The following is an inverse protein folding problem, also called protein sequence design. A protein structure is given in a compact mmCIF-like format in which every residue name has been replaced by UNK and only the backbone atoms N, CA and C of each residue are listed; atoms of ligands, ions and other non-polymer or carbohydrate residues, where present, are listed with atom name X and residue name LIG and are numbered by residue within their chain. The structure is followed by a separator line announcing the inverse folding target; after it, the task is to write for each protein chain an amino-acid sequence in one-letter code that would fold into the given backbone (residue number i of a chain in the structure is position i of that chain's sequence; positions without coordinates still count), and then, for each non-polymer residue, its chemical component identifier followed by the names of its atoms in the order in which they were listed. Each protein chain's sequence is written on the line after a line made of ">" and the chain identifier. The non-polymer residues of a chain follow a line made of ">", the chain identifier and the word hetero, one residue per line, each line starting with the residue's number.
data_IF_929029966823
#
_entry.id   IF_929029966823
#
_cell.length_a   1.000
_cell.length_b   1.000
_cell.length_c   1.000
_cell.angle_alpha   90.00
_cell.angle_beta   90.00
_cell.angle_gamma   90.00
#
_symmetry.space_group_name_H-M   'P 1'
#
loop_
_entity.id
_entity.type
_entity.pdbx_description
1 polymer ?
#
# COMPACT_ATOMS: atom_id res chain seq x y z
N UNK A 1 -47.76 -17.41 -10.80
CA UNK A 1 -48.24 -16.30 -10.29
C UNK A 1 -48.10 -15.98 -9.08
N UNK A 2 -46.97 -14.77 -8.86
CA UNK A 2 -46.43 -14.41 -7.77
C UNK A 2 -47.68 -13.76 -6.95
N UNK A 3 -48.01 -14.25 -5.89
CA UNK A 3 -49.09 -13.95 -5.02
C UNK A 3 -48.25 -12.06 -4.62
N UNK A 4 -49.35 -11.15 -4.65
CA UNK A 4 -49.02 -9.79 -4.41
C UNK A 4 -49.00 -10.42 -3.07
N UNK A 5 -47.68 -9.98 -2.71
CA UNK A 5 -47.53 -9.24 -1.07
C UNK A 5 -47.71 -8.01 -1.13
N UNK A 6 -49.13 -7.47 -0.66
CA UNK A 6 -48.92 -6.30 0.17
C UNK A 6 -48.18 -6.05 0.66
N UNK A 7 -48.12 -4.57 1.09
CA UNK A 7 -46.80 -4.14 1.68
C UNK A 7 -47.73 -3.81 2.97
N UNK A 8 -47.14 -3.91 4.02
CA UNK A 8 -47.92 -3.16 5.90
C UNK A 8 -48.20 -2.32 5.52
N UNK A 9 -48.15 -1.00 4.80
CA UNK A 9 -49.28 0.30 4.59
C UNK A 9 -50.32 -0.18 3.71
N UNK A 10 -50.02 -0.76 2.19
CA UNK A 10 -51.06 -1.44 2.11
C UNK A 10 -52.15 -1.96 2.61
N UNK A 11 -52.22 -2.99 3.07
CA UNK A 11 -52.80 -4.04 4.20
C UNK A 11 -53.70 -2.97 5.80
N UNK A 12 -53.15 -2.39 5.95
CA UNK A 12 -53.54 -1.17 6.76
C UNK A 12 -54.62 -0.10 5.97
N UNK A 13 -54.19 0.19 5.15
CA UNK A 13 -54.82 0.96 3.78
C UNK A 13 -56.42 0.34 3.66
N UNK A 14 -55.97 -1.12 3.23
CA UNK A 14 -57.36 -1.80 3.07
C UNK A 14 -58.30 -2.31 4.04
N UNK A 15 -58.03 -2.27 5.05
CA UNK A 15 -58.47 -2.11 6.96
C UNK A 15 -58.62 -1.09 7.30
N UNK A 16 -59.13 -0.13 7.02
CA UNK A 16 -58.96 1.62 7.45
C UNK A 16 -60.25 1.57 6.93
N UNK A 17 -61.06 2.64 7.62
CA UNK A 17 -62.26 3.06 7.45
C UNK A 17 -62.48 4.31 6.61
N UNK A 18 -60.98 5.41 6.71
CA UNK A 18 -60.82 6.26 5.69
C UNK A 18 -59.42 5.92 4.92
N UNK A 19 -58.95 5.84 3.65
CA UNK A 19 -57.59 5.68 3.83
C UNK A 19 -56.89 6.98 3.60
N UNK A 20 -57.78 8.49 3.58
CA UNK A 20 -57.32 9.38 3.55
C UNK A 20 -56.77 9.59 4.93
N UNK A 21 -57.32 10.04 6.13
CA UNK A 21 -57.34 9.59 7.47
C UNK A 21 -55.78 8.98 7.53
N UNK A 22 -56.17 7.69 7.35
CA UNK A 22 -54.86 6.20 7.59
C UNK A 22 -53.39 6.99 6.85
N UNK A 23 -53.92 7.92 5.66
CA UNK A 23 -52.26 8.35 5.19
C UNK A 23 -51.81 9.50 5.67
N UNK A 24 -53.01 10.54 6.25
CA UNK A 24 -52.26 11.82 7.22
C UNK A 24 -52.21 11.31 8.02
N UNK A 25 -52.43 10.67 9.05
CA UNK A 25 -52.01 9.69 10.18
C UNK A 25 -50.48 9.33 10.02
N UNK A 26 -50.01 8.78 8.40
CA UNK A 26 -48.44 8.17 8.55
C UNK A 26 -47.88 9.30 8.56
N UNK A 27 -48.67 10.62 7.38
CA UNK A 27 -47.46 11.52 7.21
C UNK A 27 -47.28 12.32 8.96
N UNK A 28 -48.84 12.52 9.21
CA UNK A 28 -47.87 13.58 10.92
C UNK A 28 -47.61 12.16 11.54
N UNK A 29 -47.03 10.89 11.43
CA UNK A 29 -46.44 10.09 12.37
C UNK A 29 -45.09 10.35 12.04
N UNK A 30 -44.87 10.47 10.27
CA UNK A 30 -42.97 10.90 9.89
C UNK A 30 -42.60 12.50 10.46
N UNK A 31 -43.87 12.93 10.37
CA UNK A 31 -43.37 14.35 11.19
C UNK A 31 -42.95 14.49 12.68
N UNK A 32 -43.17 13.16 13.52
CA UNK A 32 -43.06 13.22 14.97
C UNK A 32 -41.68 12.17 15.31
N UNK A 33 -41.64 11.81 14.48
CA UNK A 33 -40.42 10.70 14.25
C UNK A 33 -39.27 11.29 13.61
N UNK A 34 -39.33 12.53 13.44
CA UNK A 34 -38.02 13.88 13.14
C UNK A 34 -37.48 14.41 14.68
N UNK A 35 -38.53 14.54 15.56
CA UNK A 35 -38.64 15.20 16.55
C UNK A 35 -37.64 14.52 17.66
N UNK A 36 -36.19 15.78 18.11
CA UNK A 36 -35.56 15.44 18.87
C UNK A 36 -36.07 15.19 20.40
N UNK A 37 -35.55 14.61 20.87
CA UNK A 37 -35.96 14.35 22.48
C UNK A 37 -37.57 13.85 22.76
N UNK A 38 -38.30 13.38 21.90
CA UNK A 38 -39.59 12.67 22.34
C UNK A 38 -39.50 11.21 22.07
N UNK A 39 -39.85 10.66 23.18
CA UNK A 39 -40.07 8.81 23.87
C UNK A 39 -41.19 8.56 22.85
N UNK A 40 -40.99 7.38 22.15
CA UNK A 40 -41.98 6.46 21.66
C UNK A 40 -43.63 6.77 21.80
N UNK A 41 -43.52 6.48 23.25
CA UNK A 41 -44.66 6.44 24.11
C UNK A 41 -45.42 8.13 23.70
N UNK A 42 -44.44 9.06 24.31
CA UNK A 42 -45.04 10.64 24.40
C UNK A 42 -45.55 10.80 22.30
N UNK A 43 -44.85 10.30 21.71
CA UNK A 43 -45.57 10.10 20.04
C UNK A 43 -46.36 9.35 19.66
N UNK A 44 -46.79 8.64 20.06
CA UNK A 44 -48.09 7.89 20.03
C UNK A 44 -49.07 8.83 20.85
N UNK A 45 -48.89 8.98 21.87
CA UNK A 45 -49.85 10.18 22.59
C UNK A 45 -50.27 11.21 21.76
N UNK A 46 -49.55 11.90 21.53
CA UNK A 46 -49.22 13.42 20.51
C UNK A 46 -50.25 12.66 19.55
N UNK A 47 -49.84 12.08 18.55
CA UNK A 47 -50.47 11.30 17.48
C UNK A 47 -51.71 11.33 17.93
N UNK A 48 -52.03 10.80 18.67
CA UNK A 48 -53.45 9.98 18.97
C UNK A 48 -54.83 11.11 19.44
N UNK A 49 -53.78 12.49 19.75
CA UNK A 49 -54.72 13.52 20.42
C UNK A 49 -54.71 14.49 19.06
N UNK A 50 -54.07 14.98 18.28
CA UNK A 50 -54.33 15.28 17.11
C UNK A 50 -55.28 15.11 16.25
N UNK A 51 -55.12 13.49 15.87
CA UNK A 51 -55.94 12.71 14.85
C UNK A 51 -56.84 12.09 15.79
N UNK A 52 -57.82 12.78 17.12
CA UNK A 52 -58.64 11.83 17.48
C UNK A 52 -60.34 12.18 16.86
N UNK A 53 -60.16 12.78 15.96
CA UNK A 53 -60.58 13.34 14.81
C UNK A 53 -61.05 12.35 13.68
N UNK A 54 -60.31 11.24 13.37
CA UNK A 54 -59.83 10.58 12.32
C UNK A 54 -60.78 9.18 12.61
N UNK A 55 -61.26 8.85 11.07
CA UNK A 55 -62.20 8.05 11.14
C UNK A 55 -61.27 6.70 10.36
N UNK A 56 -60.16 6.42 10.92
CA UNK A 56 -58.98 5.30 10.65
C UNK A 56 -59.30 3.76 10.69
N UNK A 57 -60.18 3.24 12.41
CA UNK A 57 -60.64 2.36 12.66
C UNK A 57 -59.82 0.96 12.81
N UNK A 58 -57.65 1.21 12.88
CA UNK A 58 -56.69 0.28 13.66
C UNK A 58 -56.26 1.08 14.23
N UNK A 59 -56.06 0.59 14.95
CA UNK A 59 -54.52 0.85 16.20
C UNK A 59 -53.16 1.44 15.37
N UNK A 60 -52.59 2.74 16.19
CA UNK A 60 -51.53 3.46 15.68
C UNK A 60 -50.32 2.88 16.00
N UNK A 61 -50.23 1.72 16.61
CA UNK A 61 -48.68 1.19 16.72
C UNK A 61 -48.31 0.43 15.04
N UNK A 62 -49.01 -0.04 14.19
CA UNK A 62 -48.59 -0.12 12.94
C UNK A 62 -47.81 0.87 12.17
N UNK A 63 -48.42 2.01 12.24
CA UNK A 63 -48.50 3.16 11.67
C UNK A 63 -47.19 3.67 12.22
N UNK A 64 -46.89 3.88 13.50
CA UNK A 64 -46.32 4.66 14.00
C UNK A 64 -45.08 3.54 13.68
N UNK A 65 -44.75 2.23 13.97
CA UNK A 65 -43.96 1.49 13.17
C UNK A 65 -43.25 1.71 12.06
N UNK A 66 -44.55 2.13 10.53
CA UNK A 66 -43.58 2.44 9.61
C UNK A 66 -43.28 3.71 9.31
N UNK A 67 -43.84 4.62 9.91
CA UNK A 67 -43.04 6.04 10.43
C UNK A 67 -41.61 6.27 10.74
N UNK A 68 -41.49 5.22 11.71
CA UNK A 68 -40.03 4.88 12.41
C UNK A 68 -39.20 4.08 11.93
N UNK A 69 -39.63 3.20 10.84
CA UNK A 69 -39.01 3.16 9.73
C UNK A 69 -38.44 3.50 8.27
N UNK A 70 -39.05 4.82 8.75
CA UNK A 70 -39.02 5.48 7.12
C UNK A 70 -39.22 5.05 5.79
N UNK A 71 -40.34 4.38 6.23
CA UNK A 71 -40.50 3.15 4.44
C UNK A 71 -41.18 4.08 3.78
N UNK A 72 -40.13 4.67 2.49
CA UNK A 72 -40.18 5.94 1.50
C UNK A 72 -41.31 5.20 0.25
N UNK A 73 -42.03 4.04 0.54
CA UNK A 73 -42.88 3.43 -0.39
C UNK A 73 -43.98 3.80 0.14
N UNK A 74 -44.06 3.21 1.60
CA UNK A 74 -45.41 3.82 2.14
C UNK A 74 -45.92 5.37 2.04
N UNK A 75 -44.73 6.07 2.73
CA UNK A 75 -45.27 7.49 2.82
C UNK A 75 -45.33 8.10 1.49
N UNK A 76 -44.49 7.50 0.01
CA UNK A 76 -45.34 7.87 -1.19
C UNK A 76 -46.53 7.17 -1.44
N UNK A 77 -47.04 6.25 -0.97
CA UNK A 77 -47.92 5.55 -0.99
C UNK A 77 -49.12 6.49 -0.42
N UNK A 78 -48.90 6.89 0.60
CA UNK A 78 -49.68 7.93 1.77
C UNK A 78 -50.10 9.39 0.95
N UNK A 79 -48.94 10.07 0.60
CA UNK A 79 -48.81 11.26 -0.41
C UNK A 79 -49.60 11.14 -1.54
N UNK A 80 -49.63 9.62 -2.34
CA UNK A 80 -50.49 9.49 -3.84
C UNK A 80 -52.04 9.87 -3.60
N UNK A 81 -52.60 9.02 -2.30
CA UNK A 81 -53.98 8.63 -1.36
C UNK A 81 -54.31 10.47 -1.21
N UNK A 82 -53.28 10.81 -0.21
CA UNK A 82 -53.81 12.50 0.26
C UNK A 82 -53.59 13.19 -0.90
N UNK A 83 -53.41 12.75 -1.88
CA UNK A 83 -53.43 14.03 -3.32
C UNK A 83 -54.24 13.90 -4.34
N UNK A 84 -54.74 12.40 -4.05
CA UNK A 84 -55.96 11.86 -4.83
C UNK A 84 -57.29 12.21 -4.33
N UNK A 85 -57.41 12.52 -3.00
CA UNK A 85 -58.80 11.97 -2.21
C UNK A 85 -58.82 13.33 -1.17
N UNK A 86 -57.81 14.20 -0.81
CA UNK A 86 -58.09 15.11 -0.14
C UNK A 86 -58.54 16.45 -0.90
N UNK A 87 -60.12 16.95 -0.13
CA UNK A 87 -60.31 18.31 -0.87
C UNK A 87 -59.26 19.64 -0.04
N UNK A 88 -59.42 20.79 -0.88
CA UNK A 88 -59.28 21.72 -0.12
C UNK A 88 -59.53 22.13 0.94
N UNK A 89 -60.95 21.98 1.30
CA UNK A 89 -60.88 22.38 2.48
C UNK A 89 -60.12 21.76 3.93
N UNK A 90 -59.96 20.29 3.34
CA UNK A 90 -59.34 19.46 4.99
C UNK A 90 -57.75 19.68 4.55
N UNK A 91 -57.32 20.27 3.30
CA UNK A 91 -56.02 20.74 3.32
C UNK A 91 -55.24 21.69 4.03
N UNK A 92 -56.51 23.03 4.54
CA UNK A 92 -55.71 23.51 5.12
C UNK A 92 -55.66 22.87 6.84
N UNK A 93 -56.71 21.92 7.29
CA UNK A 93 -56.34 21.74 8.99
C UNK A 93 -55.21 20.74 8.61
N UNK A 94 -55.12 19.54 7.51
CA UNK A 94 -53.97 18.98 7.62
C UNK A 94 -52.37 20.01 7.66
N UNK A 95 -52.29 21.07 6.99
CA UNK A 95 -51.04 21.46 7.41
C UNK A 95 -50.98 22.26 8.71
N UNK A 96 -52.21 22.93 9.40
CA UNK A 96 -52.07 23.70 10.53
C UNK A 96 -51.58 22.55 11.18
N UNK A 97 -52.44 20.90 11.06
CA UNK A 97 -51.91 19.91 12.23
C UNK A 97 -50.71 19.48 12.39
N UNK A 98 -50.18 19.28 10.80
CA UNK A 98 -48.77 19.06 10.99
C UNK A 98 -47.57 20.27 11.04
N UNK A 99 -48.33 21.25 11.16
CA UNK A 99 -47.18 22.82 11.76
C UNK A 99 -47.53 22.43 13.13
N UNK A 100 -48.23 22.44 13.76
CA UNK A 100 -48.54 21.91 15.00
C UNK A 100 -48.14 20.61 15.90
N UNK A 101 -48.15 19.78 14.78
CA UNK A 101 -47.43 18.42 15.33
C UNK A 101 -45.65 18.76 15.32
N UNK A 102 -45.33 19.31 14.76
CA UNK A 102 -43.54 19.92 14.16
C UNK A 102 -43.36 20.96 15.45
N UNK A 103 -44.31 21.65 15.79
CA UNK A 103 -43.43 22.69 17.12
C UNK A 103 -43.82 22.61 18.09
N UNK A 104 -44.84 21.56 18.37
CA UNK A 104 -45.10 21.61 19.89
C UNK A 104 -44.23 22.23 20.96
N UNK A 105 -43.23 21.42 21.02
CA UNK A 105 -41.98 21.47 22.48
C UNK A 105 -40.91 22.41 22.09
N UNK A 106 -40.86 22.83 20.85
CA UNK A 106 -39.83 24.18 20.71
C UNK A 106 -38.89 24.28 19.27
N UNK A 107 -38.02 24.44 18.75
CA UNK A 107 -37.34 24.47 17.70
C UNK A 107 -37.23 23.51 16.44
N UNK A 108 -37.97 24.24 15.59
CA UNK A 108 -38.16 23.20 13.87
C UNK A 108 -36.74 22.70 14.00
N UNK A 109 -36.94 21.04 13.62
CA UNK A 109 -35.79 20.07 13.39
C UNK A 109 -35.58 20.33 11.79
N UNK A 110 -34.62 20.37 11.07
CA UNK A 110 -34.07 20.42 9.86
C UNK A 110 -34.92 20.03 8.90
N UNK A 111 -35.31 18.31 9.65
CA UNK A 111 -36.05 17.39 8.68
C UNK A 111 -37.19 18.11 8.55
N UNK A 112 -37.81 18.57 10.03
CA UNK A 112 -39.33 19.19 9.81
C UNK A 112 -39.28 20.35 8.95
N UNK A 113 -38.26 20.99 8.57
CA UNK A 113 -38.47 22.02 7.46
C UNK A 113 -38.66 21.76 6.35
N UNK A 114 -38.34 20.89 6.05
CA UNK A 114 -38.46 20.24 4.62
C UNK A 114 -39.25 19.51 4.55
N UNK A 115 -39.88 18.20 5.55
CA UNK A 115 -41.30 17.81 5.63
C UNK A 115 -42.68 18.97 5.68
N UNK A 116 -42.38 19.85 6.44
CA UNK A 116 -43.75 21.02 5.89
C UNK A 116 -44.08 21.46 5.13
N UNK A 117 -42.05 21.70 4.25
CA UNK A 117 -42.34 22.29 2.90
C UNK A 117 -43.09 21.27 1.76
N UNK A 118 -42.57 20.40 1.57
CA UNK A 118 -43.28 19.24 1.21
C UNK A 118 -44.70 19.05 1.27
N UNK A 119 -44.91 19.06 2.54
CA UNK A 119 -46.63 18.91 3.08
C UNK A 119 -47.22 19.64 2.36
N UNK A 120 -47.05 20.96 2.11
CA UNK A 120 -47.13 22.24 2.06
C UNK A 120 -47.36 21.90 0.03
N UNK A 121 -46.34 21.52 -0.22
CA UNK A 121 -46.56 21.52 -1.85
C UNK A 121 -47.81 20.41 -2.29
N UNK A 122 -47.67 19.22 -1.41
CA UNK A 122 -48.60 18.23 -1.50
C UNK A 122 -49.97 18.25 -1.44
N UNK A 123 -50.26 19.43 -0.67
CA UNK A 123 -51.46 19.95 -0.44
C UNK A 123 -51.68 20.86 -1.30
N UNK A 124 -51.07 21.40 -1.85
CA UNK A 124 -51.22 22.66 -2.79
C UNK A 124 -50.96 24.04 -2.46
N UNK A 125 -50.23 23.84 -0.90
CA UNK A 125 -50.77 25.63 -0.03
C UNK A 125 -49.18 26.16 -0.77
N UNK A 126 -49.41 27.54 -1.08
CA UNK A 126 -48.51 28.37 -1.29
C UNK A 126 -47.43 28.51 -0.14
N UNK A 127 -46.45 28.79 -0.90
CA UNK A 127 -45.11 29.22 0.27
C UNK A 127 -45.47 30.34 1.09
N UNK A 128 -46.04 31.46 0.22
CA UNK A 128 -46.71 32.70 1.39
C UNK A 128 -47.46 32.25 2.90
N UNK A 129 -48.59 31.47 1.87
CA UNK A 129 -49.37 31.30 3.21
C UNK A 129 -49.13 29.88 3.86
N UNK A 130 -47.92 29.17 3.82
CA UNK A 130 -47.48 28.35 4.88
C UNK A 130 -46.45 29.35 5.58
N UNK A 131 -46.28 30.09 5.32
CA UNK A 131 -44.77 31.69 6.33
C UNK A 131 -46.43 31.99 6.85
N UNK A 132 -47.02 32.50 6.32
CA UNK A 132 -48.10 33.10 7.73
C UNK A 132 -48.95 31.98 8.40
N UNK A 133 -49.04 31.06 7.96
CA UNK A 133 -49.86 30.07 9.23
C UNK A 133 -48.67 29.71 10.15
N UNK A 134 -47.45 28.95 9.72
CA UNK A 134 -46.66 29.07 11.09
C UNK A 134 -46.42 29.97 11.39
N UNK A 135 -45.87 31.62 11.11
CA UNK A 135 -46.02 32.66 12.11
C UNK A 135 -47.32 32.60 13.18
N UNK A 136 -48.26 32.77 12.61
CA UNK A 136 -49.49 32.92 13.32
C UNK A 136 -49.64 31.67 14.76
N UNK A 137 -49.14 30.27 13.98
CA UNK A 137 -49.62 29.13 15.03
C UNK A 137 -48.51 29.37 16.28
N UNK A 138 -46.80 29.73 15.52
CA UNK A 138 -45.56 29.82 16.37
C UNK A 138 -45.12 31.28 16.40
N UNK A 139 -45.68 32.04 16.28
CA UNK A 139 -44.96 33.66 16.48
C UNK A 139 -43.66 34.15 15.65
N UNK A 140 -43.07 33.07 15.30
CA UNK A 140 -42.02 32.58 14.51
C UNK A 140 -42.13 32.61 12.91
N UNK A 141 -41.34 33.87 12.34
CA UNK A 141 -41.46 33.36 10.72
C UNK A 141 -40.86 31.69 10.50
N UNK A 142 -41.29 31.09 9.20
CA UNK A 142 -40.51 29.93 8.83
C UNK A 142 -39.15 30.32 8.41
N UNK A 143 -38.08 30.39 8.78
CA UNK A 143 -36.91 30.13 8.42
C UNK A 143 -36.72 29.27 6.73
N UNK A 144 -35.56 29.95 5.75
CA UNK A 144 -35.26 29.01 4.76
C UNK A 144 -34.38 28.39 5.35
N UNK A 145 -34.13 26.86 5.41
CA UNK A 145 -33.37 26.20 5.59
C UNK A 145 -32.18 26.19 5.01
N UNK A 146 -30.86 25.91 6.01
CA UNK A 146 -29.64 26.05 5.53
C UNK A 146 -29.55 24.81 4.47
N UNK A 147 -28.69 24.96 3.68
CA UNK A 147 -28.58 23.80 2.30
C UNK A 147 -27.28 22.66 3.11
N UNK A 148 -27.97 21.41 3.57
CA UNK A 148 -26.45 20.58 3.94
C UNK A 148 -25.84 20.07 2.82
N UNK A 149 -25.82 20.14 1.57
CA UNK A 149 -25.02 19.82 0.52
C UNK A 149 -23.56 20.91 0.61
N UNK A 150 -23.88 22.26 1.35
CA UNK A 150 -23.13 23.01 1.07
C UNK A 150 -21.87 22.62 2.38
N UNK A 151 -20.76 22.68 2.11
CA UNK A 151 -19.67 22.57 2.82
C UNK A 151 -19.14 22.96 4.37
N UNK A 152 -19.89 24.54 4.02
CA UNK A 152 -19.66 25.43 4.98
C UNK A 152 -21.05 24.86 5.73
N UNK A 153 -22.26 24.65 5.86
CA UNK A 153 -22.94 23.58 6.98
C UNK A 153 -22.39 22.46 7.61
N UNK A 154 -21.47 22.18 7.15
CA UNK A 154 -20.60 21.02 7.90
C UNK A 154 -19.63 21.67 8.53
N UNK A 155 -19.10 22.69 8.69
CA UNK A 155 -18.02 23.10 9.01
C UNK A 155 -19.03 23.84 10.64
N UNK A 156 -20.15 24.76 10.18
CA UNK A 156 -20.52 24.97 11.88
C UNK A 156 -21.62 24.04 12.46
N UNK A 157 -21.93 22.93 12.02
CA UNK A 157 -22.77 21.56 12.51
C UNK A 157 -21.68 20.32 13.33
N UNK A 158 -20.63 20.69 12.60
CA UNK A 158 -20.05 19.43 12.67
C UNK A 158 -18.10 19.82 13.02
N UNK A 159 -18.03 20.76 13.97
CA UNK A 159 -16.59 21.21 14.06
C UNK A 159 -15.35 20.01 14.72
N UNK A 160 -15.94 19.45 15.19
CA UNK A 160 -15.22 18.22 15.49
C UNK A 160 -14.80 17.29 14.70
N UNK A 161 -15.07 17.14 13.74
CA UNK A 161 -14.85 16.31 12.26
C UNK A 161 -13.31 17.35 11.47
N UNK A 162 -14.26 18.47 11.49
CA UNK A 162 -12.97 19.41 10.63
C UNK A 162 -11.94 19.07 11.17
N UNK A 163 -11.71 19.66 12.73
CA UNK A 163 -10.54 19.53 13.46
C UNK A 163 -9.99 18.16 13.83
N UNK A 164 -10.53 16.93 13.37
CA UNK A 164 -10.19 16.05 13.31
C UNK A 164 -9.24 15.42 12.12
N UNK A 165 -9.93 16.00 11.19
CA UNK A 165 -9.13 16.12 9.86
C UNK A 165 -8.24 16.80 9.43
N UNK A 166 -8.03 18.19 9.84
CA UNK A 166 -7.02 19.16 10.19
C UNK A 166 -6.08 18.48 11.02
N UNK A 167 -6.00 17.98 12.30
CA UNK A 167 -5.30 16.77 12.60
C UNK A 167 -4.45 15.97 11.75
N UNK A 168 -5.12 15.35 11.32
CA UNK A 168 -4.81 13.71 10.52
C UNK A 168 -4.27 14.75 9.40
N UNK A 169 -4.24 15.32 8.40
CA UNK A 169 -3.64 16.17 7.71
C UNK A 169 -1.85 16.59 8.13
N UNK A 170 -2.00 17.70 9.24
CA UNK A 170 -0.91 17.73 9.54
C UNK A 170 -0.28 16.82 10.07
N UNK A 171 -0.73 15.61 10.79
CA UNK A 171 0.15 14.47 11.00
C UNK A 171 0.91 13.60 9.78
N UNK A 172 0.10 13.69 8.51
CA UNK A 172 0.25 13.31 7.63
C UNK A 172 1.58 13.99 6.70
N UNK A 173 1.69 15.28 6.88
CA UNK A 173 2.60 16.46 6.72
C UNK A 173 3.42 15.97 7.26
N UNK A 174 3.73 15.85 8.12
CA UNK A 174 4.93 15.31 9.21
C UNK A 174 5.37 14.46 9.42
N UNK A 175 4.27 13.16 8.58
CA UNK A 175 5.07 11.91 8.32
C UNK A 175 5.68 12.16 6.97
N UNK A 176 5.38 13.06 6.13
CA UNK A 176 5.82 13.31 4.85
C UNK A 176 7.12 13.54 4.93
N UNK A 177 7.02 14.97 5.69
CA UNK A 177 8.61 15.13 5.88
C UNK A 177 9.39 14.61 6.63
N UNK A 178 9.40 13.67 7.70
CA UNK A 178 10.10 12.93 8.08
C UNK A 178 10.34 11.50 7.39
N UNK A 179 9.77 11.28 6.50
CA UNK A 179 10.04 10.32 5.58
C UNK A 179 10.77 10.62 4.48
N UNK A 180 10.54 11.88 3.87
CA UNK A 180 11.38 12.93 2.54
C UNK A 180 12.75 12.96 3.71
N UNK A 181 12.83 13.16 4.92
CA UNK A 181 14.12 13.97 5.67
C UNK A 181 15.16 12.37 6.06
N UNK A 182 14.43 11.44 6.32
CA UNK A 182 15.02 10.14 6.18
C UNK A 182 15.61 9.14 5.14
N UNK A 183 15.13 9.40 3.82
CA UNK A 183 15.12 9.60 2.89
C UNK A 183 16.44 10.23 2.18
N UNK A 184 16.38 11.65 2.51
CA UNK A 184 17.85 12.54 2.55
C UNK A 184 18.92 11.78 3.29
N UNK A 185 18.74 11.53 4.49
CA UNK A 185 20.16 10.67 5.43
C UNK A 185 20.56 10.00 4.33
N UNK A 186 19.46 8.89 4.46
CA UNK A 186 19.91 7.67 3.34
C UNK A 186 20.90 7.85 2.12
N UNK A 187 20.68 8.49 1.52
CA UNK A 187 21.03 9.19 0.05
C UNK A 187 22.46 9.97 0.74
N UNK A 188 22.43 11.23 1.42
CA UNK A 188 23.93 11.33 2.31
C UNK A 188 24.74 10.02 2.71
N UNK A 189 24.27 9.15 3.23
CA UNK A 189 25.28 8.12 3.69
C UNK A 189 25.49 7.30 2.74
N UNK A 190 24.96 6.91 1.58
CA UNK A 190 25.01 6.19 0.46
C UNK A 190 26.42 6.83 -0.01
N UNK A 191 26.36 8.09 -0.52
CA UNK A 191 26.79 8.79 -1.31
C UNK A 191 28.51 9.20 -0.17
N UNK A 192 28.73 9.09 0.82
CA UNK A 192 29.82 9.30 1.81
C UNK A 192 29.92 8.01 2.07
N UNK A 193 29.60 6.91 1.89
CA UNK A 193 30.41 5.68 1.78
C UNK A 193 30.99 5.08 0.25
N UNK A 194 30.27 5.90 -0.78
CA UNK A 194 31.12 5.79 -2.04
C UNK A 194 32.08 6.79 -1.99
N UNK A 195 32.05 8.27 -1.80
CA UNK A 195 33.45 8.94 -1.70
C UNK A 195 34.44 8.24 -0.90
N UNK A 196 34.11 7.65 0.54
CA UNK A 196 35.14 6.56 1.08
C UNK A 196 35.52 5.71 0.21
N UNK A 197 35.08 4.78 -0.27
CA UNK A 197 35.31 3.82 -0.70
C UNK A 197 36.02 3.84 -2.36
N UNK A 198 35.71 5.04 -2.83
CA UNK A 198 36.52 5.64 -3.98
C UNK A 198 38.31 6.51 -3.47
N UNK A 199 38.02 6.91 -2.09
CA UNK A 199 39.47 7.63 -1.62
C UNK A 199 40.58 6.29 -1.34
N UNK A 200 39.89 5.00 -0.93
CA UNK A 200 40.41 4.18 -0.22
C UNK A 200 41.34 3.20 -1.31
N UNK A 201 40.05 3.20 -2.64
CA UNK A 201 40.94 2.56 -3.67
C UNK A 201 41.70 3.37 -4.48
N UNK A 202 41.54 4.60 -4.48
CA UNK A 202 42.80 5.27 -5.13
C UNK A 202 43.71 4.93 -4.30
N UNK A 203 43.84 5.49 -3.03
CA UNK A 203 45.16 5.18 -1.90
C UNK A 203 45.57 3.71 -1.83
N UNK A 204 44.95 2.65 -2.40
CA UNK A 204 45.60 1.43 -2.35
C UNK A 204 46.25 1.42 -3.96
N UNK A 205 45.79 2.37 -5.35
CA UNK A 205 46.10 2.17 -6.37
C UNK A 205 47.84 2.86 -6.02
N UNK A 206 47.75 4.14 -5.57
CA UNK A 206 48.60 5.15 -4.83
C UNK A 206 50.06 4.01 -4.56
N UNK A 207 49.76 3.04 -3.48
CA UNK A 207 50.46 2.46 -2.92
C UNK A 207 51.13 0.98 -3.43
N UNK A 208 50.08 1.01 -4.47
CA UNK A 208 50.30 -0.68 -5.48
C UNK A 208 51.76 0.44 -6.56
N UNK A 209 51.30 1.29 -6.79
CA UNK A 209 52.10 2.23 -7.85
C UNK A 209 53.76 2.91 -6.98
N UNK A 210 53.54 3.17 -6.31
CA UNK A 210 54.40 3.38 -5.18
C UNK A 210 55.52 1.55 -4.77
N UNK A 211 54.56 0.74 -4.38
CA UNK A 211 55.06 -0.75 -4.28
C UNK A 211 56.05 -1.05 -5.46
N UNK A 212 55.70 -0.78 -7.03
CA UNK A 212 55.82 -1.04 -8.01
C UNK A 212 57.28 -0.43 -8.39
N UNK A 213 57.15 1.35 -8.38
CA UNK A 213 58.18 1.80 -8.57
C UNK A 213 59.62 1.32 -7.28
N UNK A 214 59.14 1.60 -6.67
CA UNK A 214 60.30 1.13 -5.27
C UNK A 214 60.96 0.02 -6.08
N UNK A 215 60.15 -1.48 -6.11
CA UNK A 215 60.44 -2.89 -6.47
C UNK A 215 61.37 -2.78 -7.97
N UNK A 216 60.85 -2.33 -8.99
CA UNK A 216 61.82 -1.66 -10.25
C UNK A 216 62.78 -0.98 -9.95
N UNK A 217 63.13 -0.06 -9.55
CA UNK A 217 64.11 0.45 -8.60
C UNK A 217 65.48 -0.39 -7.64
N UNK A 218 64.96 -1.20 -7.13
CA UNK A 218 65.47 -2.11 -6.11
C UNK A 218 66.55 -3.04 -7.44
N UNK A 219 65.40 -3.70 -8.61
CA UNK A 219 65.58 -4.47 -9.92
C UNK A 219 67.22 -3.63 -10.11
N UNK A 220 66.65 -2.64 -10.12
CA UNK A 220 67.76 -1.67 -11.00
C UNK A 220 69.22 -1.67 -10.51
N UNK A 221 69.39 -1.35 -9.11
CA UNK A 221 70.24 -1.61 -8.18
C UNK A 221 70.91 -2.92 -8.65
N UNK A 222 70.21 -3.89 -7.90
CA UNK A 222 70.31 -5.35 -8.11
C UNK A 222 71.32 -6.02 -9.32
N UNK A 223 70.74 -5.25 -10.72
CA UNK A 223 71.57 -5.44 -11.91
C UNK A 223 73.03 -4.53 -12.10
N UNK A 224 72.71 -3.16 -11.15
CA UNK A 224 74.05 -2.44 -11.63
C UNK A 224 75.17 -3.31 -10.47
N UNK A 225 74.69 -3.57 -9.37
CA UNK A 225 75.64 -4.40 -8.45
C UNK A 225 75.88 -5.68 -9.47
N UNK A 226 75.00 -6.64 -9.94
CA UNK A 226 75.29 -7.87 -10.72
C UNK A 226 76.68 -7.51 -11.74
N UNK A 227 76.40 -5.94 -12.64
CA UNK A 227 77.20 -5.74 -13.97
C UNK A 227 78.79 -5.23 -13.18
N UNK A 228 78.83 -4.71 -11.71
CA UNK A 228 79.97 -4.42 -11.44
C UNK A 228 80.16 -6.23 -10.68
N UNK A 229 79.81 -6.64 -10.40
CA UNK A 229 80.61 -8.00 -9.86
C UNK A 229 80.98 -8.89 -11.13
N UNK A 230 79.95 -8.89 -12.33
CA UNK A 230 80.21 -9.36 -13.24
C UNK A 230 81.88 -9.37 -13.70
N UNK A 231 81.76 -7.26 -14.22
CA UNK A 231 82.80 -7.05 -14.44
C UNK A 231 83.93 -7.30 -13.64
N UNK A 232 84.29 -7.52 -12.17
CA UNK A 232 85.73 -7.81 -11.36
C UNK A 232 85.42 -9.19 -11.78
N UNK A 233 84.86 -10.30 -11.35
CA UNK A 233 85.14 -11.74 -11.58
C UNK A 233 85.73 -11.44 -13.32
N UNK A 234 85.46 -10.97 -14.30
CA UNK A 234 85.84 -11.26 -15.46
C UNK A 234 87.31 -10.71 -15.42
N UNK A 235 87.79 -9.73 -15.02
CA UNK A 235 88.99 -9.16 -14.50
C UNK A 235 89.55 -10.11 -14.04
N UNK A 236 90.00 -10.40 -13.14
CA UNK A 236 89.89 -11.53 -12.10
C UNK A 236 90.28 -12.65 -12.67
N UNK A 237 88.82 -12.92 -13.83
CA UNK A 237 89.25 -14.49 -14.71
C UNK A 237 91.03 -14.01 -16.24
N UNK A 238 90.64 -13.09 -16.57
CA UNK A 238 91.66 -12.44 -17.14
C UNK A 238 92.87 -12.07 -16.72
N UNK A 239 93.17 -12.30 -14.91
CA UNK A 239 94.25 -12.23 -14.79
C UNK A 239 94.65 -13.38 -14.65
N UNK A 240 93.65 -14.22 -14.03
CA UNK A 240 94.14 -15.88 -13.30
C UNK A 240 94.52 -16.24 -14.93
N UNK A 241 93.95 -16.10 -16.04
CA UNK A 241 94.19 -16.73 -17.38
C UNK A 241 95.65 -15.89 -17.80
N UNK A 242 95.97 -15.25 -17.13
CA UNK A 242 97.07 -14.34 -17.92
C UNK A 242 98.56 -15.37 -16.99
N UNK A 243 98.14 -15.57 -15.97
CA UNK A 243 99.00 -16.02 -14.79
C UNK A 243 98.94 -18.03 -15.18
N UNK A 244 97.58 -17.91 -15.57
CA UNK A 244 98.16 -19.22 -15.80
C UNK A 244 98.76 -19.67 -17.58
N UNK A 245 98.74 -18.99 -18.49
CA UNK A 245 99.65 -18.94 -19.43
C UNK A 245 100.64 -18.73 -19.18
N UNK A 246 101.44 -17.72 -18.38
CA UNK A 246 103.05 -18.01 -17.74
C UNK A 246 103.02 -19.52 -17.15
N UNK A 247 102.28 -19.68 -16.92
CA UNK A 247 102.51 -21.61 -16.25
C UNK A 247 102.54 -22.49 -17.12
N UNK A 248 101.52 -22.51 -17.87
CA UNK A 248 101.93 -23.28 -18.84
C UNK A 248 102.88 -23.15 -19.97
N UNK A 249 103.31 -22.37 -19.94
CA UNK A 249 104.51 -22.71 -21.08
C UNK A 249 105.68 -22.91 -20.30
N UNK A 250 105.66 -23.27 -19.13
CA UNK A 250 106.59 -23.90 -18.15
C UNK A 250 106.12 -25.80 -18.06
N UNK A 251 104.90 -26.37 -18.63
CA UNK A 251 104.52 -27.45 -18.21
C UNK A 251 103.76 -28.62 -19.37
N UNK A 252 104.34 -28.29 -20.65
CA UNK A 252 104.20 -28.65 -22.01
C UNK A 252 104.97 -29.81 -21.92
N UNK A 253 105.00 -30.84 -20.87
CA UNK A 253 105.58 -32.22 -21.48
C UNK A 253 104.68 -32.87 -20.18
N UNK A 254 103.67 -33.67 -20.63
CA UNK A 254 103.31 -34.92 -19.20
C UNK A 254 101.84 -35.13 -19.77
N UNK A 255 101.46 -35.85 -20.74
CA UNK A 255 100.92 -37.27 -21.33
C UNK A 255 99.32 -36.42 -20.69
N UNK A 256 98.32 -36.90 -22.03
CA UNK A 256 97.01 -37.22 -21.93
C UNK A 256 96.83 -38.20 -21.32
N UNK A 257 95.39 -38.62 -20.86
CA UNK A 257 94.59 -39.78 -20.56
C UNK A 257 94.69 -40.33 -19.31
N UNK A 258 93.57 -40.17 -18.78
CA UNK A 258 92.62 -41.15 -18.99
C UNK A 258 91.09 -41.19 -18.43
N UNK A 259 90.69 -41.59 -19.24
CA UNK A 259 88.70 -41.16 -19.68
C UNK A 259 88.07 -41.74 -18.35
N UNK A 260 86.63 -41.86 -18.23
CA UNK A 260 85.55 -42.55 -17.52
C UNK A 260 85.63 -43.68 -16.93
N UNK A 261 84.81 -43.51 -15.73
CA UNK A 261 84.06 -44.22 -14.52
C UNK A 261 83.00 -43.96 -13.73
N UNK A 262 81.83 -44.10 -13.32
CA UNK A 262 81.45 -43.52 -12.55
C UNK A 262 80.09 -42.97 -12.75
N UNK A 263 79.23 -42.67 -13.87
CA UNK A 263 77.92 -43.30 -13.74
C UNK A 263 77.78 -44.63 -13.12
N UNK A 264 76.95 -44.15 -12.38
CA UNK A 264 75.98 -45.08 -11.83
C UNK A 264 75.98 -45.70 -10.31
N UNK A 265 75.37 -45.38 -9.44
CA UNK A 265 74.68 -45.89 -8.08
C UNK A 265 75.31 -45.31 -6.88
N UNK A 266 74.01 -44.41 -6.46
CA UNK A 266 73.64 -44.14 -5.08
C UNK A 266 72.48 -42.80 -5.26
N UNK A 267 71.50 -42.96 -6.10
CA UNK A 267 70.36 -44.09 -5.53
C UNK A 267 70.49 -43.89 -3.91
N UNK A 268 69.01 -43.11 -3.70
CA UNK A 268 68.41 -42.96 -3.04
C UNK A 268 68.88 -42.83 -1.29
N UNK A 269 68.03 -41.46 -0.68
CA UNK A 269 66.78 -41.77 -0.48
C UNK A 269 66.44 -40.60 0.24
N UNK A 270 65.24 -40.12 -0.28
CA UNK A 270 63.86 -39.28 0.97
C UNK A 270 64.39 -38.02 0.67
N UNK A 271 63.50 -37.12 0.81
CA UNK A 271 62.17 -37.55 1.23
C UNK A 271 61.37 -35.91 0.38
N UNK A 272 60.15 -36.17 0.27
CA UNK A 272 58.85 -34.90 0.05
C UNK A 272 58.86 -34.11 -0.74
N UNK A 273 58.57 -33.91 -1.93
CA UNK A 273 57.17 -33.17 -1.82
C UNK A 273 56.86 -32.79 -3.39
N UNK A 274 57.07 -33.45 -4.52
CA UNK A 274 56.37 -32.51 -5.72
C UNK A 274 55.39 -33.33 -6.40
N UNK A 275 54.04 -33.83 -5.76
CA UNK A 275 53.13 -34.09 -6.47
C UNK A 275 52.34 -33.20 -7.13
N UNK A 276 51.72 -32.93 -8.14
CA UNK A 276 50.90 -32.68 -8.89
C UNK A 276 49.61 -32.82 -8.35
N UNK A 277 48.92 -31.84 -8.10
CA UNK A 277 47.68 -31.29 -7.48
C UNK A 277 47.11 -29.86 -7.84
N UNK A 278 46.66 -30.50 -8.92
CA UNK A 278 45.83 -29.42 -9.50
C UNK A 278 44.39 -29.96 -8.54
N UNK A 279 44.23 -29.06 -7.70
CA UNK A 279 42.64 -28.78 -7.23
C UNK A 279 41.79 -28.31 -7.74
N UNK A 280 41.18 -29.59 -8.66
CA UNK A 280 39.67 -29.67 -8.97
C UNK A 280 38.98 -29.07 -7.84
N UNK A 281 38.19 -27.87 -7.97
CA UNK A 281 36.84 -27.90 -7.36
C UNK A 281 35.83 -28.47 -7.80
N UNK A 282 35.23 -29.40 -6.94
CA UNK A 282 34.21 -29.83 -7.14
C UNK A 282 33.19 -29.16 -7.77
N UNK A 283 32.45 -29.81 -9.33
CA UNK A 283 31.78 -28.73 -10.15
C UNK A 283 30.09 -28.11 -8.78
N UNK A 284 30.40 -26.72 -9.19
CA UNK A 284 29.17 -25.95 -8.32
C UNK A 284 27.93 -27.17 -8.95
N UNK A 285 27.15 -27.06 -8.01
CA UNK A 285 25.88 -27.65 -8.40
C UNK A 285 25.16 -27.13 -9.66
N UNK A 286 25.06 -27.43 -10.93
CA UNK A 286 24.46 -27.16 -12.27
C UNK A 286 23.48 -25.98 -11.59
N UNK A 287 24.00 -24.33 -12.12
CA UNK A 287 23.04 -23.20 -11.84
C UNK A 287 21.74 -23.89 -12.65
N UNK A 288 21.85 -24.51 -13.64
CA UNK A 288 20.37 -24.96 -14.44
C UNK A 288 19.64 -25.53 -12.99
N UNK A 289 20.05 -26.44 -12.04
CA UNK A 289 19.51 -27.35 -11.13
C UNK A 289 18.95 -26.16 -9.85
N UNK A 290 19.98 -25.37 -9.71
CA UNK A 290 19.07 -24.74 -8.90
C UNK A 290 18.33 -23.34 -9.29
N UNK A 291 18.39 -23.61 -10.70
CA UNK A 291 16.74 -22.45 -11.23
C UNK A 291 16.33 -23.03 -11.25
N UNK A 292 15.78 -24.40 -11.82
CA UNK A 292 14.60 -24.87 -11.52
C UNK A 292 14.65 -25.51 -10.26
N UNK A 293 14.79 -25.83 -8.94
CA UNK A 293 14.75 -26.07 -7.83
C UNK A 293 14.03 -24.42 -7.07
N UNK A 294 14.38 -22.85 -7.54
CA UNK A 294 13.82 -21.96 -7.35
C UNK A 294 12.59 -21.50 -8.04
N UNK A 295 12.04 -22.66 -9.07
CA UNK A 295 10.80 -22.65 -9.34
C UNK A 295 10.11 -23.63 -8.91
N UNK A 296 10.62 -24.63 -8.29
CA UNK A 296 9.58 -25.59 -7.42
C UNK A 296 9.97 -26.91 -8.66
N UNK A 297 10.66 -26.82 -9.82
CA UNK A 297 10.60 -27.99 -10.56
C UNK A 297 11.88 -29.16 -10.84
N UNK A 298 11.45 -30.26 -10.83
CA UNK A 298 12.73 -31.45 -11.21
C UNK A 298 13.77 -30.89 -11.47
N UNK A 299 14.94 -31.85 -12.07
CA UNK A 299 15.84 -31.49 -13.21
C UNK A 299 15.00 -32.48 -14.15
N UNK A 300 14.90 -32.13 -15.47
CA UNK A 300 14.49 -32.89 -17.18
C UNK A 300 13.10 -31.84 -17.43
N UNK A 301 12.48 -30.77 -16.45
CA UNK A 301 11.02 -30.16 -16.72
C UNK A 301 11.43 -29.23 -18.37
N UNK A 302 10.31 -29.55 -18.94
CA UNK A 302 10.58 -28.98 -20.04
C UNK A 302 10.16 -27.41 -19.99
N UNK A 303 10.13 -26.88 -21.09
CA UNK A 303 10.40 -25.16 -21.51
C UNK A 303 8.48 -24.92 -21.11
N UNK A 304 7.81 -25.55 -21.53
CA UNK A 304 6.24 -25.08 -21.14
C UNK A 304 6.08 -25.09 -19.81
N UNK A 305 6.55 -26.29 -19.14
CA UNK A 305 6.46 -26.41 -17.57
C UNK A 305 7.02 -25.15 -16.43
N UNK A 306 8.36 -24.93 -17.13
CA UNK A 306 9.04 -23.75 -16.69
C UNK A 306 8.16 -22.46 -16.63
N UNK A 307 7.79 -22.14 -18.18
CA UNK A 307 6.39 -21.18 -18.25
C UNK A 307 4.95 -21.51 -17.17
N UNK A 308 4.56 -22.65 -17.10
CA UNK A 308 3.61 -22.39 -15.98
C UNK A 308 4.20 -22.40 -14.65
N UNK A 309 4.82 -22.78 -14.61
CA UNK A 309 5.57 -22.47 -12.96
C UNK A 309 6.14 -21.01 -12.34
N UNK A 310 6.27 -20.50 -13.78
CA UNK A 310 7.00 -18.83 -13.50
C UNK A 310 5.71 -18.32 -13.50
N UNK A 311 4.81 -18.57 -14.28
CA UNK A 311 3.28 -17.97 -14.05
C UNK A 311 2.29 -17.97 -12.17
N UNK A 312 2.65 -19.40 -12.06
CA UNK A 312 2.09 -19.55 -10.54
C UNK A 312 2.85 -18.92 -9.36
N UNK A 313 4.18 -19.08 -9.81
CA UNK A 313 4.91 -18.45 -8.48
C UNK A 313 5.28 -16.93 -8.35
N UNK A 314 4.59 -16.08 -10.01
CA UNK A 314 4.81 -14.80 -10.15
C UNK A 314 3.44 -14.05 -9.53
N UNK A 315 2.35 -14.72 -9.60
CA UNK A 315 1.18 -14.46 -9.48
C UNK A 315 1.24 -14.54 -7.74
N UNK A 316 1.31 -15.79 -7.16
CA UNK A 316 1.95 -15.98 -5.45
C UNK A 316 2.65 -14.51 -4.72
N UNK A 317 3.97 -14.27 -5.24
CA UNK A 317 4.59 -13.51 -4.83
C UNK A 317 4.74 -11.80 -5.59
N UNK A 318 3.74 -11.63 -6.44
CA UNK A 318 3.87 -10.38 -6.51
C UNK A 318 3.74 -9.31 -5.84
N UNK A 319 4.18 -8.55 -5.91
CA UNK A 319 4.43 -7.88 -4.67
C UNK A 319 3.47 -6.72 -4.64
N UNK A 320 2.61 -6.81 -5.77
CA UNK A 320 1.07 -5.65 -5.70
C UNK A 320 0.17 -6.23 -4.29
N UNK A 321 0.53 -7.88 -4.44
CA UNK A 321 -0.15 -8.58 -3.41
C UNK A 321 -0.26 -8.31 -2.30
N UNK A 322 1.25 -7.60 -1.58
CA UNK A 322 1.05 -7.08 -0.62
C UNK A 322 1.38 -5.92 -0.26
N UNK A 323 0.49 -5.14 -1.20
CA UNK A 323 0.64 -3.86 -1.33
C UNK A 323 -0.01 -2.82 0.47
N UNK A 324 -1.33 -3.97 0.81
CA UNK A 324 -1.81 -3.55 1.67
C UNK A 324 -1.29 -4.18 3.40
N UNK A 325 -0.05 -4.85 2.95
CA UNK A 325 0.58 -5.68 4.17
C UNK A 325 1.82 -4.53 5.03
N UNK A 326 2.93 -4.79 5.52
CA UNK A 326 4.02 -4.06 6.27
C UNK A 326 5.30 -3.99 5.12
N UNK A 327 5.68 -3.05 5.12
CA UNK A 327 7.35 -2.45 4.53
C UNK A 327 7.94 -3.92 4.17
N UNK A 328 8.35 -4.36 5.29
CA UNK A 328 9.35 -5.71 5.91
C UNK A 328 9.05 -6.69 4.45
N UNK A 329 7.48 -7.03 4.71
CA UNK A 329 6.92 -8.24 4.04
C UNK A 329 6.79 -7.76 2.42
N UNK A 330 6.09 -6.73 2.08
CA UNK A 330 7.04 -5.90 0.12
C UNK A 330 8.47 -6.27 -0.12
N UNK A 331 9.11 -6.11 0.76
CA UNK A 331 10.59 -6.04 0.08
C UNK A 331 11.11 -7.78 0.50
N UNK A 332 10.41 -8.35 1.37
CA UNK A 332 10.52 -9.92 1.12
C UNK A 332 10.15 -10.53 -0.04
N UNK A 333 8.56 -10.05 -0.16
CA UNK A 333 7.73 -10.67 -1.69
C UNK A 333 8.62 -10.29 -2.93
N UNK A 334 8.71 -8.98 -2.74
CA UNK A 334 9.87 -8.30 -4.01
C UNK A 334 11.22 -8.90 -4.55
N UNK A 335 12.38 -9.46 -3.66
CA UNK A 335 13.39 -10.21 -3.03
C UNK A 335 13.21 -11.43 -3.26
N UNK A 336 11.91 -11.89 -3.47
CA UNK A 336 11.67 -13.60 -4.18
C UNK A 336 10.99 -13.58 -5.20
N UNK A 337 10.37 -12.56 -5.43
CA UNK A 337 10.02 -12.59 -6.64
C UNK A 337 11.12 -11.92 -8.24
N UNK A 338 12.10 -11.32 -7.34
CA UNK A 338 13.22 -11.28 -8.22
C UNK A 338 13.96 -12.22 -8.52
N UNK A 339 14.16 -13.12 -7.76
CA UNK A 339 15.11 -14.45 -7.61
C UNK A 339 14.02 -15.31 -8.91
N UNK A 340 12.40 -15.48 -8.31
CA UNK A 340 12.18 -16.32 -9.09
C UNK A 340 12.11 -16.09 -11.15
N UNK A 341 12.25 -14.46 -10.92
CA UNK A 341 12.43 -13.64 -12.33
C UNK A 341 13.59 -14.19 -12.71
N UNK A 342 14.75 -13.97 -11.90
CA UNK A 342 16.12 -14.54 -12.65
C UNK A 342 16.33 -16.28 -12.82
N UNK A 343 15.43 -16.57 -11.85
CA UNK A 343 15.76 -18.12 -12.80
C UNK A 343 14.79 -18.23 -13.91
N UNK A 344 13.62 -18.00 -13.88
CA UNK A 344 12.98 -17.86 -15.54
C UNK A 344 14.08 -17.68 -16.12
N UNK A 345 14.44 -16.45 -16.57
CA UNK A 345 15.11 -15.81 -17.23
C UNK A 345 16.27 -16.83 -17.69
N UNK A 346 17.24 -17.13 -16.94
CA UNK A 346 18.19 -18.17 -16.87
C UNK A 346 17.94 -19.20 -17.41
N UNK A 347 16.68 -20.16 -16.95
CA UNK A 347 15.85 -20.87 -17.79
C UNK A 347 15.78 -20.83 -19.21
N UNK A 348 15.29 -19.90 -19.58
CA UNK A 348 14.83 -19.46 -21.03
C UNK A 348 16.40 -19.41 -22.00
N UNK A 349 17.15 -18.87 -21.34
CA UNK A 349 18.70 -18.71 -21.89
C UNK A 349 19.28 -19.94 -22.50
N UNK A 350 19.30 -20.95 -21.16
CA UNK A 350 19.80 -22.36 -21.34
C UNK A 350 19.18 -23.79 -21.66
N UNK A 351 17.92 -23.51 -22.00
CA UNK A 351 17.20 -24.54 -22.11
C UNK A 351 16.34 -24.37 -23.61
#
# INVERSE_FOLDING_TARGET
>A
MSIARFSPFELLLLKSRSQVDTATLLLLGWVLVHRQHVSEGQRRRRLAQVTAQFRHGHELGPVMSIAHSQDLQAIQLAAEVVRKECGTERSQSIIHQAITVATDDGELSLANHYILRFLADLLSVAPMTLNILFKELTGIPLVTPEDPSRDAYWQVHDPDYHARKAREAEAAEQKQQQTNARAEQQQRQKEQRHQQKQQKQQEKQRRQEEARQAREQEQQRQQEQARQQESQRQRERTEREQQRSRQQDSHRQGSHQQDYRQQEYRQQEQRNNHSRQQRTAPPPPDRTTRALSVLGLTPGASRIEVRHAYRRMAQLHHPDRFYSESEHQVALASARFQRIKNAYDYLMQTY
#
